data_IF_753276951837
#
_entry.id   IF_753276951837
#
_cell.length_a   1.000
_cell.length_b   1.000
_cell.length_c   1.000
_cell.angle_alpha   90.00
_cell.angle_beta   90.00
_cell.angle_gamma   90.00
#
_symmetry.space_group_name_H-M   'P 1'
#
loop_
_entity.id
_entity.type
_entity.pdbx_description
1 polymer ?
#
# COMPACT_ATOMS: atom_id res chain seq x y z
N UNK A 1 1.03 -21.38 -41.24
CA UNK A 1 1.26 -20.46 -40.16
C UNK A 1 -0.31 -19.93 -40.22
N UNK A 2 -0.40 -20.48 -38.70
CA UNK A 2 -1.88 -19.59 -38.49
C UNK A 2 -2.00 -18.24 -38.40
N UNK A 3 -2.54 -17.27 -38.79
CA UNK A 3 -2.50 -16.21 -38.80
C UNK A 3 -2.21 -15.40 -37.74
N UNK A 4 -1.55 -14.87 -37.63
CA UNK A 4 -1.29 -13.65 -35.84
C UNK A 4 -3.01 -13.18 -35.71
N UNK A 5 -3.75 -13.38 -34.44
CA UNK A 5 -4.85 -12.61 -33.84
C UNK A 5 -4.21 -11.77 -33.71
N UNK A 6 -5.86 -10.27 -33.87
CA UNK A 6 -5.56 -9.25 -33.56
C UNK A 6 -5.64 -8.72 -32.25
N UNK A 7 -4.42 -8.06 -31.08
CA UNK A 7 -4.89 -7.83 -30.10
C UNK A 7 -6.16 -7.85 -29.66
N UNK A 8 -6.86 -8.38 -28.07
CA UNK A 8 -7.95 -8.31 -27.73
C UNK A 8 -8.43 -7.02 -27.35
N UNK A 9 -9.62 -6.25 -27.70
CA UNK A 9 -10.22 -5.29 -27.61
C UNK A 9 -10.26 -4.93 -25.98
N UNK A 10 -10.93 -5.74 -25.48
CA UNK A 10 -11.28 -5.83 -24.23
C UNK A 10 -10.54 -6.58 -22.83
N UNK A 11 -9.95 -6.69 -22.15
CA UNK A 11 -9.49 -7.65 -20.76
C UNK A 11 -9.99 -8.69 -20.81
N UNK A 12 -11.49 -8.78 -20.94
CA UNK A 12 -12.50 -10.59 -20.85
C UNK A 12 -11.52 -11.11 -22.04
N UNK A 13 -10.72 -10.93 -23.16
CA UNK A 13 -10.10 -11.80 -23.75
C UNK A 13 -9.54 -12.91 -23.34
N UNK A 14 -8.79 -12.72 -22.06
CA UNK A 14 -7.95 -13.57 -21.83
C UNK A 14 -8.17 -15.12 -21.11
N UNK A 15 -7.07 -15.69 -20.84
CA UNK A 15 -7.58 -17.32 -20.55
C UNK A 15 -8.71 -17.01 -19.26
N UNK A 16 -9.48 -17.76 -18.95
CA UNK A 16 -10.41 -17.90 -17.44
C UNK A 16 -9.38 -18.45 -16.16
N UNK A 17 -9.03 -16.90 -15.31
CA UNK A 17 -7.91 -17.61 -14.28
C UNK A 17 -9.48 -17.72 -13.82
N UNK A 18 -9.39 -18.01 -12.13
CA UNK A 18 -9.93 -17.96 -10.78
C UNK A 18 -10.13 -16.97 -10.74
N UNK A 19 -11.41 -16.10 -10.56
CA UNK A 19 -11.08 -14.95 -9.65
C UNK A 19 -11.60 -15.35 -8.31
N UNK A 20 -10.60 -14.30 -7.40
CA UNK A 20 -11.27 -14.16 -5.97
C UNK A 20 -12.34 -13.96 -5.65
N UNK A 21 -12.73 -14.26 -4.57
CA UNK A 21 -14.04 -13.88 -4.05
C UNK A 21 -14.33 -12.50 -3.84
N UNK A 22 -15.46 -11.70 -4.41
CA UNK A 22 -16.04 -10.69 -4.27
C UNK A 22 -17.27 -10.57 -4.23
N UNK A 23 -18.00 -9.37 -2.78
CA UNK A 23 -19.32 -9.16 -2.78
C UNK A 23 -19.44 -7.80 -2.33
N UNK A 24 -19.76 -6.67 -2.81
CA UNK A 24 -19.51 -5.43 -2.01
C UNK A 24 -20.87 -5.69 -0.86
N UNK A 25 -21.66 -6.23 -0.69
CA UNK A 25 -22.94 -6.26 0.55
C UNK A 25 -22.25 -6.63 1.69
N UNK A 26 -21.82 -8.16 1.59
CA UNK A 26 -21.20 -8.79 2.31
C UNK A 26 -19.80 -8.41 2.89
N UNK A 27 -19.16 -7.42 1.65
CA UNK A 27 -17.70 -6.30 2.40
C UNK A 27 -18.54 -5.17 3.68
N UNK A 28 -19.28 -4.92 3.02
CA UNK A 28 -19.45 -3.68 3.54
C UNK A 28 -20.25 -4.08 5.34
N UNK A 29 -21.20 -5.22 5.03
CA UNK A 29 -21.58 -5.73 6.42
C UNK A 29 -20.16 -6.22 7.11
N UNK A 30 -19.20 -6.52 6.86
CA UNK A 30 -18.30 -7.27 7.40
C UNK A 30 -17.51 -5.80 8.10
N UNK A 31 -17.32 -4.21 7.15
CA UNK A 31 -17.07 -3.34 7.65
C UNK A 31 -17.63 -2.71 8.48
N UNK A 32 -19.04 -2.57 8.59
CA UNK A 32 -19.76 -1.93 9.69
C UNK A 32 -19.82 -2.87 10.67
N UNK A 33 -20.00 -4.23 10.54
CA UNK A 33 -19.66 -5.12 11.90
C UNK A 33 -18.46 -4.88 12.56
N UNK A 34 -17.52 -4.76 11.79
CA UNK A 34 -15.94 -4.49 12.40
C UNK A 34 -15.79 -2.69 12.93
N UNK A 35 -16.63 -1.89 12.42
CA UNK A 35 -16.61 -0.62 13.05
C UNK A 35 -17.02 -0.82 14.40
N UNK A 36 -18.54 -1.24 14.33
CA UNK A 36 -19.42 -1.50 15.73
C UNK A 36 -18.34 -2.38 17.09
N UNK A 37 -18.01 -3.50 16.91
CA UNK A 37 -16.94 -4.16 17.68
C UNK A 37 -15.94 -3.33 17.34
N UNK A 38 -15.09 -2.33 17.13
CA UNK A 38 -13.77 -1.38 17.24
C UNK A 38 -14.80 -0.55 18.41
N UNK A 39 -15.85 0.20 18.05
CA UNK A 39 -16.82 0.94 19.17
C UNK A 39 -16.96 0.55 20.71
N UNK A 40 -17.11 -0.87 20.80
CA UNK A 40 -17.20 -1.80 21.45
C UNK A 40 -16.24 -1.74 22.35
N UNK A 41 -15.21 -2.04 21.97
CA UNK A 41 -13.48 -2.60 22.25
C UNK A 41 -13.21 -0.96 22.90
N UNK A 42 -13.50 0.01 22.28
CA UNK A 42 -13.41 1.62 23.16
C UNK A 42 -14.10 1.46 24.25
N UNK A 43 -15.51 1.17 24.14
CA UNK A 43 -15.97 1.92 25.56
C UNK A 43 -15.45 0.54 26.50
N UNK A 44 -15.43 -0.25 26.19
CA UNK A 44 -14.89 -1.28 27.19
C UNK A 44 -13.91 -0.70 28.01
N UNK A 45 -12.71 -0.36 27.22
CA UNK A 45 -11.38 0.38 27.55
C UNK A 45 -12.02 1.45 28.82
N UNK A 46 -12.82 2.34 28.02
CA UNK A 46 -12.98 3.40 29.32
C UNK A 46 -14.27 3.17 29.97
N UNK A 47 -14.95 1.97 30.08
CA UNK A 47 -16.37 1.78 30.68
C UNK A 47 -16.16 1.40 31.90
N UNK A 48 -14.87 0.51 32.54
CA UNK A 48 -14.33 0.23 33.53
C UNK A 48 -14.53 0.65 35.22
N UNK A 49 -14.89 -0.14 35.96
CA UNK A 49 -14.73 0.44 37.42
C UNK A 49 -13.22 -0.01 37.64
N UNK A 50 -12.46 0.35 38.89
CA UNK A 50 -10.81 -0.04 39.07
C UNK A 50 -10.72 -1.15 39.78
N UNK A 51 -11.91 -2.44 39.78
CA UNK A 51 -12.32 -3.66 40.21
C UNK A 51 -11.74 -4.61 39.02
N UNK A 52 -12.46 -3.92 37.64
CA UNK A 52 -12.18 -4.62 36.73
C UNK A 52 -11.63 -4.37 35.52
N UNK A 53 -11.06 -2.89 35.43
CA UNK A 53 -10.24 -2.47 34.70
C UNK A 53 -9.50 -3.09 34.08
N UNK A 54 -8.56 -3.99 34.45
CA UNK A 54 -7.37 -4.60 33.53
C UNK A 54 -8.26 -6.00 32.89
N UNK A 55 -9.36 -6.40 32.78
CA UNK A 55 -9.85 -7.58 32.18
C UNK A 55 -10.88 -6.78 31.05
N UNK A 56 -11.26 -5.54 31.62
CA UNK A 56 -12.18 -4.54 30.32
C UNK A 56 -11.02 -4.09 29.22
N UNK A 57 -10.04 -3.65 29.92
CA UNK A 57 -8.67 -3.49 28.99
C UNK A 57 -8.37 -4.21 28.12
N UNK A 58 -8.18 -5.80 28.36
CA UNK A 58 -7.92 -6.54 27.46
C UNK A 58 -8.85 -7.02 26.74
N UNK A 59 -10.18 -7.20 27.22
CA UNK A 59 -11.00 -6.73 26.18
C UNK A 59 -11.53 -6.64 25.09
N UNK A 60 -11.14 -5.36 25.74
CA UNK A 60 -11.25 -4.33 24.91
C UNK A 60 -10.43 -3.91 23.55
N UNK A 61 -9.02 -4.08 24.03
CA UNK A 61 -7.74 -4.17 23.27
C UNK A 61 -7.95 -5.80 22.31
N UNK A 62 -8.62 -6.70 22.40
CA UNK A 62 -8.67 -7.50 21.24
C UNK A 62 -10.04 -7.28 20.71
N UNK A 63 -11.22 -6.88 21.18
CA UNK A 63 -12.59 -6.17 20.28
C UNK A 63 -11.87 -5.26 19.32
N UNK A 64 -11.14 -4.43 19.71
CA UNK A 64 -10.49 -3.08 18.61
C UNK A 64 -9.53 -4.13 17.59
N UNK A 65 -8.91 -4.90 17.94
CA UNK A 65 -8.25 -5.88 17.10
C UNK A 65 -8.67 -6.62 16.09
N UNK A 66 -9.86 -7.08 16.85
CA UNK A 66 -10.94 -7.98 15.64
C UNK A 66 -11.90 -7.40 15.18
N UNK A 67 -12.04 -5.85 15.35
CA UNK A 67 -12.68 -5.05 14.81
C UNK A 67 -12.27 -4.42 13.42
N UNK A 68 -11.01 -4.28 13.51
CA UNK A 68 -10.06 -3.51 12.74
C UNK A 68 -9.82 -5.11 11.71
N UNK A 69 -9.87 -6.14 11.92
CA UNK A 69 -9.52 -7.58 10.82
C UNK A 69 -10.35 -7.34 10.35
N UNK A 70 -11.80 -7.53 10.82
CA UNK A 70 -12.98 -7.81 10.38
C UNK A 70 -13.53 -6.71 8.99
N UNK A 71 -13.14 -5.56 9.33
CA UNK A 71 -13.26 -4.17 8.40
C UNK A 71 -12.20 -3.99 7.42
N UNK A 72 -10.72 -4.81 7.84
CA UNK A 72 -9.95 -4.93 6.57
C UNK A 72 -10.63 -6.10 5.67
N UNK A 73 -11.12 -7.59 6.37
CA UNK A 73 -11.47 -8.49 5.73
C UNK A 73 -12.29 -7.78 4.67
N UNK A 74 -13.56 -7.06 5.23
CA UNK A 74 -14.78 -6.57 4.33
C UNK A 74 -14.24 -5.77 3.07
N UNK A 75 -13.15 -4.61 3.65
CA UNK A 75 -12.59 -3.98 2.81
C UNK A 75 -12.05 -4.94 1.12
N UNK A 76 -11.53 -5.79 1.97
CA UNK A 76 -10.77 -6.73 0.26
C UNK A 76 -12.14 -7.83 -0.28
N UNK A 77 -13.16 -7.90 0.43
CA UNK A 77 -14.38 -8.85 -0.25
C UNK A 77 -15.15 -7.44 -0.73
N UNK A 78 -14.91 -6.55 -0.77
CA UNK A 78 -15.55 -5.40 -1.18
C UNK A 78 -14.84 -4.50 -2.39
N UNK A 79 -13.81 -5.04 -2.52
CA UNK A 79 -12.74 -4.50 -3.82
C UNK A 79 -13.77 -4.61 -5.06
N UNK A 80 -13.24 -3.26 -5.62
CA UNK A 80 -13.84 -3.51 -7.66
C UNK A 80 -12.36 -4.24 -7.48
N UNK A 81 -12.77 -4.85 -8.53
CA UNK A 81 -12.14 -5.44 -9.55
C UNK A 81 -11.52 -4.99 -10.67
N UNK A 82 -10.22 -5.04 -11.06
CA UNK A 82 -9.40 -4.28 -12.15
C UNK A 82 -10.60 -3.63 -13.28
N UNK A 83 -11.15 -5.03 -14.20
CA UNK A 83 -11.69 -4.82 -15.11
C UNK A 83 -12.75 -3.75 -15.12
N UNK A 84 -13.73 -3.82 -13.87
CA UNK A 84 -14.85 -3.14 -13.35
C UNK A 84 -14.32 -1.63 -13.54
N UNK A 85 -13.13 -1.12 -12.90
CA UNK A 85 -12.39 0.31 -12.77
C UNK A 85 -11.58 0.56 -13.68
N UNK A 86 -11.33 -0.26 -14.33
CA UNK A 86 -10.98 0.45 -15.89
C UNK A 86 -12.07 0.68 -16.96
N UNK A 87 -13.14 -0.41 -16.85
CA UNK A 87 -14.56 -0.12 -17.75
C UNK A 87 -15.27 1.20 -17.30
N UNK A 88 -14.93 1.42 -15.89
CA UNK A 88 -15.94 2.56 -15.80
C UNK A 88 -15.36 3.96 -15.27
N UNK A 89 -13.76 3.98 -15.17
CA UNK A 89 -13.07 5.03 -15.26
C UNK A 89 -12.13 5.27 -16.46
N UNK A 90 -11.83 6.16 -17.53
CA UNK A 90 -11.53 6.33 -19.01
C UNK A 90 -10.02 6.64 -18.63
N UNK A 91 -9.69 7.67 -16.95
CA UNK A 91 -8.67 8.54 -17.22
C UNK A 91 -7.44 7.29 -17.60
N UNK A 92 -6.24 7.44 -17.42
CA UNK A 92 -4.95 6.43 -18.07
C UNK A 92 -4.32 5.84 -16.71
N UNK A 93 -4.41 4.86 -16.37
CA UNK A 93 -3.85 3.97 -15.30
C UNK A 93 -3.18 4.31 -14.63
N UNK A 94 -2.96 4.31 -13.04
CA UNK A 94 -1.76 3.98 -12.23
C UNK A 94 -1.62 2.31 -12.10
N UNK A 95 -0.43 2.04 -12.45
CA UNK A 95 0.37 0.69 -13.13
C UNK A 95 0.58 0.13 -11.63
N UNK A 96 0.73 -0.50 -10.86
CA UNK A 96 1.12 -0.77 -9.66
C UNK A 96 1.84 -2.57 -9.89
N UNK A 97 3.26 -2.59 -9.82
CA UNK A 97 3.85 -3.88 -9.84
C UNK A 97 4.15 -4.22 -8.30
N UNK A 98 4.33 -5.32 -7.91
CA UNK A 98 5.41 -5.33 -6.90
C UNK A 98 5.29 -6.89 -7.06
N UNK A 99 6.46 -7.20 -6.21
CA UNK A 99 7.50 -8.97 -6.37
C UNK A 99 6.11 -9.48 -5.25
N UNK A 100 5.73 -11.04 -5.69
CA UNK A 100 4.63 -11.80 -5.31
C UNK A 100 5.12 -12.73 -4.18
N UNK A 101 6.54 -13.02 -4.04
CA UNK A 101 7.17 -14.01 -3.62
C UNK A 101 7.64 -13.04 -1.78
N UNK A 102 8.11 -11.82 -1.99
CA UNK A 102 8.82 -11.16 -0.93
C UNK A 102 7.75 -10.93 0.18
N UNK A 103 6.55 -11.28 0.10
CA UNK A 103 5.34 -10.98 0.93
C UNK A 103 5.17 -11.90 2.33
N UNK A 104 6.23 -12.94 1.69
CA UNK A 104 5.81 -14.56 2.88
C UNK A 104 7.12 -14.29 3.44
N UNK A 105 8.73 -13.48 3.08
CA UNK A 105 9.41 -13.58 3.86
C UNK A 105 8.99 -11.95 4.59
N UNK A 106 8.44 -11.02 4.07
CA UNK A 106 7.96 -10.42 5.48
C UNK A 106 6.87 -10.82 6.91
N UNK A 107 6.81 -12.59 6.47
CA UNK A 107 5.65 -12.91 7.45
C UNK A 107 7.00 -13.44 8.85
N UNK A 108 7.86 -13.55 8.71
CA UNK A 108 9.11 -13.57 9.14
C UNK A 108 9.41 -12.60 10.02
N UNK A 109 9.00 -10.90 10.38
CA UNK A 109 8.69 -10.32 11.29
C UNK A 109 7.70 -10.41 12.20
N UNK A 110 6.60 -11.39 11.73
CA UNK A 110 5.52 -11.62 12.91
C UNK A 110 5.59 -12.61 14.05
N UNK A 111 6.77 -12.15 14.42
CA UNK A 111 7.11 -12.96 15.72
C UNK A 111 7.51 -11.68 16.81
N UNK A 112 6.40 -11.09 17.28
CA UNK A 112 6.35 -10.82 18.78
C UNK A 112 8.11 -10.36 18.84
N UNK A 113 8.37 -11.62 19.80
CA UNK A 113 10.04 -11.52 20.29
C UNK A 113 10.74 -10.95 18.86
N UNK A 114 10.88 -11.05 17.40
CA UNK A 114 11.76 -10.48 16.40
C UNK A 114 11.34 -9.00 16.55
N UNK A 115 10.41 -8.84 16.89
CA UNK A 115 10.28 -7.08 16.27
C UNK A 115 10.51 -6.32 17.94
N UNK A 116 9.99 -6.88 18.77
CA UNK A 116 10.99 -6.24 20.31
C UNK A 116 12.17 -6.57 20.53
N UNK A 117 12.71 -7.81 20.14
CA UNK A 117 14.29 -7.80 20.23
C UNK A 117 14.84 -6.55 18.77
N UNK A 118 14.45 -6.38 18.11
CA UNK A 118 15.46 -5.33 16.86
C UNK A 118 14.46 -3.88 17.33
N UNK A 119 13.44 -3.51 18.04
CA UNK A 119 13.04 -2.08 19.20
C UNK A 119 14.21 -2.05 20.18
N UNK A 120 14.55 -2.76 20.63
CA UNK A 120 15.54 -2.70 21.82
C UNK A 120 16.99 -2.84 21.61
N UNK A 121 17.37 -2.85 20.39
CA UNK A 121 18.65 -3.24 20.24
C UNK A 121 19.74 -2.68 18.67
N UNK A 122 18.32 -2.01 18.38
CA UNK A 122 18.76 -1.06 16.69
C UNK A 122 18.36 0.44 16.70
N UNK A 123 19.40 1.20 17.43
CA UNK A 123 19.27 2.73 17.48
C UNK A 123 18.36 3.44 15.94
N UNK A 124 18.90 2.99 15.07
CA UNK A 124 18.39 3.25 13.38
C UNK A 124 17.06 2.70 13.72
N UNK A 125 16.93 1.86 13.43
CA UNK A 125 15.67 1.07 13.24
C UNK A 125 14.52 1.87 14.12
N UNK A 126 15.16 2.35 15.55
CA UNK A 126 13.62 3.19 16.70
C UNK A 126 13.57 4.01 15.84
N UNK A 127 14.90 4.93 15.58
CA UNK A 127 14.35 6.53 14.77
C UNK A 127 13.83 6.42 13.91
N UNK A 128 14.22 5.61 12.47
CA UNK A 128 13.63 4.84 11.86
C UNK A 128 11.97 4.54 11.69
N UNK A 129 11.90 3.30 12.20
CA UNK A 129 10.39 3.43 13.39
C UNK A 129 9.23 4.82 13.27
N UNK A 130 10.13 5.12 14.59
CA UNK A 130 9.26 6.71 14.95
C UNK A 130 8.83 7.34 13.92
N UNK A 131 9.64 7.24 12.80
CA UNK A 131 9.60 8.50 11.85
C UNK A 131 8.58 7.70 10.35
N UNK A 132 8.86 6.71 10.34
CA UNK A 132 8.21 5.59 9.56
C UNK A 132 7.01 5.02 9.85
N UNK A 133 6.65 4.81 11.15
CA UNK A 133 4.82 4.10 11.17
C UNK A 133 4.84 2.78 10.31
N UNK A 134 5.65 2.04 9.74
CA UNK A 134 5.54 1.31 8.62
C UNK A 134 5.49 -0.14 8.75
N UNK A 135 5.73 -0.56 9.40
CA UNK A 135 5.25 -2.25 9.15
C UNK A 135 3.97 -2.26 9.79
N UNK A 136 2.77 -1.58 11.18
CA UNK A 136 1.79 -1.92 11.55
C UNK A 136 0.67 -1.07 10.70
N UNK A 137 0.96 -0.41 9.95
CA UNK A 137 0.59 0.10 8.89
C UNK A 137 0.06 -0.09 7.49
N UNK A 138 0.87 -1.31 7.57
CA UNK A 138 1.27 -1.51 5.98
C UNK A 138 -0.14 -1.96 5.01
N UNK A 139 -1.43 -2.57 5.58
CA UNK A 139 -2.58 -2.34 5.06
C UNK A 139 -3.01 -0.98 4.84
N UNK A 140 -2.93 0.02 6.13
CA UNK A 140 -3.23 1.10 6.10
C UNK A 140 -2.73 1.98 5.00
N UNK A 141 -1.13 2.16 4.61
CA UNK A 141 -0.54 2.39 3.83
C UNK A 141 -1.23 2.48 2.30
N UNK A 142 -1.15 0.97 2.00
CA UNK A 142 -2.43 0.41 0.43
C UNK A 142 -3.19 1.27 0.25
N UNK A 143 -3.80 1.19 1.69
CA UNK A 143 -5.45 2.30 1.44
C UNK A 143 -4.86 3.61 1.30
N UNK A 144 -4.12 4.64 1.75
CA UNK A 144 -3.88 5.54 1.61
C UNK A 144 -3.40 6.01 -0.02
N UNK A 145 -2.56 5.08 -0.63
CA UNK A 145 -2.10 4.96 -2.13
C UNK A 145 -3.33 4.83 -2.94
N UNK A 146 -3.98 3.67 -2.22
CA UNK A 146 -5.42 3.61 -3.29
C UNK A 146 -6.07 5.21 -3.29
N UNK A 147 -6.40 5.57 -2.10
CA UNK A 147 -7.14 7.16 -2.11
C UNK A 147 -6.80 7.71 -2.41
N UNK A 148 -5.17 7.79 -2.91
CA UNK A 148 -4.30 9.17 -3.62
C UNK A 148 -4.12 8.72 -4.93
N UNK A 149 -3.48 7.70 -5.56
CA UNK A 149 -3.52 7.47 -6.89
C UNK A 149 -5.11 6.99 -7.53
N UNK A 150 -5.83 7.37 -7.22
CA UNK A 150 -7.43 6.82 -7.56
C UNK A 150 -7.99 8.33 -7.74
N UNK A 151 -7.43 9.55 -7.14
CA UNK A 151 -7.37 10.98 -7.33
C UNK A 151 -7.02 11.40 -8.83
N UNK A 152 -5.88 10.10 -9.58
CA UNK A 152 -5.30 10.62 -10.65
C UNK A 152 -5.50 9.99 -11.59
N UNK A 153 -5.77 8.44 -11.60
CA UNK A 153 -6.77 7.94 -12.61
C UNK A 153 -6.56 6.49 -11.84
N UNK A 154 -7.49 5.20 -12.16
CA UNK A 154 -7.55 4.25 -12.27
C UNK A 154 -6.28 3.34 -11.49
N UNK A 155 -6.42 2.83 -10.12
CA UNK A 155 -5.17 2.42 -9.80
C UNK A 155 -4.79 0.69 -9.48
N UNK A 156 -4.60 -0.23 -10.48
CA UNK A 156 -4.12 -0.98 -11.33
C UNK A 156 -3.08 -2.36 -10.71
N UNK A 157 -3.28 -3.78 -10.47
CA UNK A 157 -2.07 -3.98 -10.66
C UNK A 157 -2.84 -5.57 -10.83
N UNK A 158 -1.33 -6.03 -11.12
CA UNK A 158 -1.18 -7.79 -11.78
C UNK A 158 -1.81 -8.43 -9.82
N UNK A 159 -2.69 -9.24 -10.13
CA UNK A 159 -2.97 -10.13 -8.85
C UNK A 159 -2.32 -11.63 -9.25
N UNK A 160 -1.99 -12.28 -8.26
CA UNK A 160 -1.13 -13.37 -7.93
C UNK A 160 -2.21 -14.80 -8.72
N UNK A 161 -1.76 -15.67 -9.26
CA UNK A 161 -2.43 -16.32 -9.64
C UNK A 161 -3.08 -17.39 -8.38
N UNK A 162 -4.57 -17.88 -8.58
CA UNK A 162 -4.67 -18.36 -7.32
C UNK A 162 -5.36 -17.86 -5.87
N UNK A 163 -5.33 -16.79 -6.17
CA UNK A 163 -5.66 -15.67 -4.99
C UNK A 163 -7.24 -15.94 -4.66
N UNK A 164 -7.76 -16.38 -3.14
CA UNK A 164 -9.19 -16.47 -2.86
C UNK A 164 -9.81 -15.23 -2.59
N UNK A 165 -8.95 -14.29 -1.45
CA UNK A 165 -9.51 -13.03 -1.40
C UNK A 165 -8.66 -11.86 -2.17
N UNK A 166 -8.72 -10.42 -2.59
CA UNK A 166 -7.66 -9.75 -3.18
C UNK A 166 -7.24 -8.91 -1.83
N UNK A 167 -5.79 -8.48 -2.35
CA UNK A 167 -5.25 -8.16 -1.36
C UNK A 167 -5.84 -6.32 -0.91
N UNK A 168 -5.25 -5.75 -0.45
CA UNK A 168 -5.24 -4.25 0.05
C UNK A 168 -5.37 -3.39 -1.00
N UNK A 169 -5.26 -2.59 -1.23
CA UNK A 169 -4.40 -1.19 -2.61
C UNK A 169 -4.95 -1.43 -3.47
N UNK A 170 -4.56 -1.44 -4.42
CA UNK A 170 -4.58 -1.29 -5.72
C UNK A 170 -6.19 -2.52 -6.68
N UNK A 171 -6.69 -1.81 -7.28
CA UNK A 171 -7.62 -2.93 -8.43
C UNK A 171 -6.47 -4.29 -8.89
N UNK A 172 -7.22 -5.19 -8.89
CA UNK A 172 -6.50 -6.51 -9.17
C UNK A 172 -6.80 -7.34 -10.66
N UNK A 173 -6.55 -6.93 -11.27
CA UNK A 173 -6.44 -8.12 -12.69
C UNK A 173 -5.48 -9.11 -12.65
N UNK A 174 -6.34 -10.16 -13.06
CA UNK A 174 -5.99 -11.57 -13.19
C UNK A 174 -5.74 -12.28 -14.39
N UNK A 175 -4.38 -12.83 -14.17
CA UNK A 175 -4.37 -13.00 -15.90
C UNK A 175 -3.51 -14.53 -15.38
N UNK A 176 -3.54 -15.41 -16.57
CA UNK A 176 -3.16 -16.37 -17.26
C UNK A 176 -1.22 -15.94 -17.01
N UNK A 177 -0.58 -17.18 -16.95
CA UNK A 177 1.01 -17.14 -17.09
C UNK A 177 1.32 -17.45 -18.09
N UNK A 178 0.29 -17.58 -19.38
CA UNK A 178 0.82 -17.38 -20.84
C UNK A 178 0.64 -16.06 -21.26
N UNK A 179 -0.72 -15.10 -20.36
CA UNK A 179 -0.63 -14.14 -21.41
C UNK A 179 0.01 -12.71 -20.50
N UNK A 180 0.28 -13.19 -19.22
CA UNK A 180 0.32 -11.62 -17.86
C UNK A 180 1.63 -11.25 -18.97
N UNK A 181 2.61 -11.65 -19.54
CA UNK A 181 3.91 -10.56 -20.38
C UNK A 181 3.26 -9.45 -20.98
N UNK A 182 1.89 -9.93 -22.06
CA UNK A 182 1.36 -9.23 -23.10
C UNK A 182 0.69 -8.29 -22.14
N UNK A 183 -0.31 -8.53 -20.93
CA UNK A 183 -1.13 -7.59 -20.58
C UNK A 183 -0.22 -6.62 -20.06
N UNK A 184 1.09 -6.96 -19.20
CA UNK A 184 1.90 -6.01 -18.68
C UNK A 184 2.38 -4.87 -19.29
N UNK A 185 2.62 -5.16 -20.71
CA UNK A 185 3.05 -4.55 -21.40
C UNK A 185 2.49 -3.53 -22.26
N UNK A 186 0.86 -4.19 -22.26
CA UNK A 186 -0.16 -3.24 -22.61
C UNK A 186 -0.80 -2.32 -21.41
N UNK A 187 -0.81 -2.23 -20.45
CA UNK A 187 -1.03 -1.65 -19.57
C UNK A 187 0.43 -0.26 -19.15
N UNK A 188 1.42 -1.06 -19.27
CA UNK A 188 2.49 0.38 -19.38
C UNK A 188 2.62 1.46 -20.13
N UNK A 189 1.94 1.03 -21.66
CA UNK A 189 1.70 1.43 -22.82
C UNK A 189 1.36 2.95 -22.70
N UNK A 190 0.12 2.22 -21.72
CA UNK A 190 -1.46 2.96 -21.35
C UNK A 190 -1.22 3.81 -20.11
N UNK A 191 -0.18 3.64 -19.06
CA UNK A 191 -0.05 4.21 -17.63
C UNK A 191 0.57 5.77 -17.57
N UNK A 192 -0.70 6.44 -16.88
CA UNK A 192 -0.06 7.41 -16.68
C UNK A 192 1.41 8.02 -15.44
N UNK A 193 1.33 6.57 -14.61
CA UNK A 193 2.26 6.81 -13.58
C UNK A 193 2.46 4.77 -13.48
N UNK A 194 3.42 4.58 -13.64
CA UNK A 194 4.43 3.56 -12.41
C UNK A 194 4.78 3.37 -11.52
N UNK A 195 4.24 2.38 -11.07
CA UNK A 195 4.40 2.51 -9.35
C UNK A 195 4.74 1.06 -8.96
N UNK A 196 6.09 0.98 -8.86
CA UNK A 196 7.22 -0.16 -8.09
C UNK A 196 7.15 -0.71 -6.76
N UNK A 197 6.75 -1.63 -6.36
CA UNK A 197 7.74 -2.14 -5.10
C UNK A 197 8.81 -3.27 -5.36
N UNK A 198 9.61 -2.74 -5.05
CA UNK A 198 10.90 -3.42 -5.10
C UNK A 198 10.61 -4.83 -4.70
N UNK A 199 11.34 -5.73 -4.91
CA UNK A 199 11.88 -7.49 -4.68
C UNK A 199 12.93 -8.12 -5.51
N UNK A 200 12.35 -9.50 -5.86
CA UNK A 200 14.09 -10.31 -5.59
C UNK A 200 13.61 -11.23 -6.89
N UNK A 201 11.92 -11.03 -7.28
CA UNK A 201 11.34 -12.29 -8.37
C UNK A 201 12.16 -12.24 -9.61
N UNK A 202 12.13 -13.17 -10.00
CA UNK A 202 12.30 -12.93 -11.56
C UNK A 202 11.71 -12.58 -12.48
N UNK A 203 10.04 -12.21 -12.16
CA UNK A 203 9.30 -11.85 -12.88
C UNK A 203 9.07 -10.48 -12.77
N UNK A 204 9.37 -9.88 -11.66
CA UNK A 204 9.91 -8.61 -11.35
C UNK A 204 11.28 -7.97 -11.84
N UNK A 205 12.41 -8.49 -12.35
CA UNK A 205 13.67 -8.02 -13.00
C UNK A 205 12.93 -8.06 -14.54
N UNK A 206 11.93 -8.58 -15.02
CA UNK A 206 11.50 -8.83 -16.58
C UNK A 206 10.38 -7.61 -16.50
N UNK A 207 9.49 -7.29 -15.42
CA UNK A 207 8.73 -6.16 -15.42
C UNK A 207 9.66 -4.82 -15.49
N UNK A 208 10.84 -4.93 -14.81
CA UNK A 208 11.46 -3.32 -14.68
C UNK A 208 12.25 -3.20 -15.93
N UNK A 209 12.49 -4.65 -16.54
CA UNK A 209 13.30 -4.65 -18.31
C UNK A 209 12.31 -4.08 -19.30
N UNK A 210 11.01 -4.59 -19.13
CA UNK A 210 10.12 -4.08 -20.26
C UNK A 210 9.61 -1.73 -20.29
N UNK A 211 9.61 -1.87 -18.60
CA UNK A 211 9.73 -0.29 -18.22
C UNK A 211 11.05 0.49 -18.52
N UNK A 212 12.32 -0.34 -18.33
CA UNK A 212 13.29 0.42 -19.28
C UNK A 212 13.47 0.55 -20.68
N UNK A 213 12.91 -0.10 -21.18
CA UNK A 213 12.68 -0.76 -22.73
C UNK A 213 11.90 0.51 -23.31
N UNK A 214 10.74 0.77 -22.61
CA UNK A 214 9.67 1.59 -22.92
C UNK A 214 10.31 3.25 -22.72
N UNK A 215 11.77 3.52 -22.09
CA UNK A 215 12.31 4.35 -22.19
C UNK A 215 11.08 5.95 -21.26
N UNK A 216 10.57 5.57 -20.76
CA UNK A 216 9.60 6.84 -19.43
C UNK A 216 9.93 6.59 -18.03
N UNK A 217 11.16 6.63 -17.97
CA UNK A 217 11.20 7.07 -16.07
C UNK A 217 10.69 8.37 -15.35
N UNK A 218 10.44 9.24 -15.98
CA UNK A 218 9.89 10.03 -15.33
C UNK A 218 8.40 9.47 -14.94
N UNK A 219 7.84 8.26 -15.57
CA UNK A 219 6.62 7.89 -14.55
C UNK A 219 6.99 7.25 -13.67
N UNK A 220 8.11 6.72 -13.30
CA UNK A 220 8.67 5.89 -12.14
C UNK A 220 8.67 6.10 -11.36
N UNK A 221 7.92 5.34 -10.29
CA UNK A 221 7.84 5.71 -8.69
C UNK A 221 8.29 4.65 -8.06
N UNK A 222 9.31 4.60 -7.45
CA UNK A 222 9.79 3.22 -6.27
C UNK A 222 9.59 3.76 -4.89
N UNK A 223 8.66 2.41 -4.39
CA UNK A 223 8.22 2.35 -2.93
C UNK A 223 9.58 1.71 -2.53
N UNK A 224 10.63 1.86 -2.14
CA UNK A 224 11.35 1.12 -1.14
C UNK A 224 11.00 0.43 -0.04
N UNK A 225 11.78 -1.27 0.16
CA UNK A 225 11.96 -1.72 1.19
C UNK A 225 11.79 -0.82 2.41
N UNK A 226 11.43 -1.97 3.80
CA UNK A 226 11.48 -0.91 5.14
C UNK A 226 12.81 -1.30 5.58
N UNK A 227 13.01 -2.60 5.15
CA UNK A 227 14.82 -2.78 6.08
C UNK A 227 15.64 -2.63 4.90
N UNK A 228 16.74 -1.71 5.26
CA UNK A 228 17.97 -1.90 5.12
C UNK A 228 18.41 -2.97 3.48
N UNK A 229 19.11 -3.91 3.91
CA UNK A 229 19.48 -5.27 3.88
C UNK A 229 18.73 -5.30 2.35
N UNK A 230 17.03 -5.01 2.64
CA UNK A 230 16.14 -5.19 1.46
C UNK A 230 16.54 -4.24 0.24
N UNK A 231 16.56 -3.37 0.63
CA UNK A 231 16.79 -2.07 0.01
C UNK A 231 18.11 -2.21 -0.80
N UNK A 232 19.43 -2.79 0.16
CA UNK A 232 20.92 -3.19 -0.85
C UNK A 232 20.69 -4.44 -1.65
N UNK A 233 20.62 -5.27 -1.04
CA UNK A 233 19.75 -6.29 -1.81
C UNK A 233 19.16 -6.39 -3.09
N UNK A 234 17.97 -5.32 -3.55
CA UNK A 234 17.45 -4.96 -4.47
C UNK A 234 18.40 -4.23 -5.30
N UNK A 235 19.12 -3.20 -5.09
CA UNK A 235 19.76 -2.11 -5.20
C UNK A 235 20.77 -2.70 -5.86
N UNK A 236 21.67 -3.65 -5.60
CA UNK A 236 22.61 -4.59 -5.79
C UNK A 236 22.07 -5.50 -7.66
N UNK A 237 21.22 -5.82 -7.78
CA UNK A 237 20.58 -6.21 -8.54
C UNK A 237 20.01 -5.65 -9.85
N UNK A 238 19.66 -4.58 -9.71
CA UNK A 238 18.87 -3.70 -10.25
C UNK A 238 19.76 -2.30 -10.90
N UNK A 239 20.82 -2.37 -10.34
CA UNK A 239 21.89 -1.54 -10.47
C UNK A 239 22.74 -2.53 -12.07
N UNK A 240 22.64 -3.31 -12.35
CA UNK A 240 22.74 -4.42 -13.54
C UNK A 240 21.78 -4.36 -14.66
N UNK A 241 20.26 -3.30 -14.29
CA UNK A 241 19.72 -3.04 -15.23
C UNK A 241 19.32 -1.77 -15.73
N UNK A 242 18.90 -0.91 -15.15
CA UNK A 242 19.05 0.63 -14.15
C UNK A 242 20.16 1.05 -15.60
N UNK A 243 19.34 2.04 -16.40
CA UNK A 243 20.79 3.29 -16.84
C UNK A 243 22.01 3.85 -15.99
N UNK A 244 20.90 4.54 -14.72
CA UNK A 244 21.86 4.78 -13.56
C UNK A 244 21.91 4.49 -12.52
N UNK A 245 22.61 4.43 -11.51
CA UNK A 245 22.65 3.52 -10.23
C UNK A 245 22.24 3.99 -9.21
N UNK A 246 21.26 3.18 -8.41
CA UNK A 246 20.94 3.35 -7.31
C UNK A 246 21.44 3.99 -6.41
N UNK A 247 20.49 5.08 -5.38
CA UNK A 247 21.61 5.60 -4.30
C UNK A 247 22.41 4.47 -3.32
N UNK A 248 23.70 4.77 -2.80
CA UNK A 248 24.56 3.75 -1.73
C UNK A 248 23.98 3.63 -0.98
N UNK A 249 22.96 4.83 -0.07
CA UNK A 249 22.44 4.66 0.75
C UNK A 249 20.67 4.70 0.86
N UNK A 250 19.61 4.22 1.82
CA UNK A 250 19.13 3.87 1.85
C UNK A 250 18.04 5.60 2.26
N UNK A 251 17.39 5.91 1.23
CA UNK A 251 16.37 7.47 1.48
C UNK A 251 15.79 7.28 2.79
N UNK A 252 15.33 8.25 3.39
CA UNK A 252 14.48 8.35 4.69
C UNK A 252 12.99 8.16 4.03
N UNK A 253 12.61 8.78 3.14
CA UNK A 253 11.27 8.72 2.38
C UNK A 253 10.71 7.52 1.99
N UNK A 254 11.98 6.74 1.61
CA UNK A 254 11.65 5.45 0.58
C UNK A 254 10.90 5.43 -0.22
N UNK A 255 10.83 6.77 -1.13
CA UNK A 255 10.79 6.81 -2.18
C UNK A 255 12.05 7.62 -3.03
N UNK A 256 11.90 6.76 -4.67
CA UNK A 256 12.79 7.34 -5.29
C UNK A 256 12.18 7.15 -6.55
N UNK A 257 12.18 8.46 -7.85
CA UNK A 257 11.78 8.72 -8.83
C UNK A 257 13.11 9.18 -9.33
N UNK A 258 12.49 9.21 -11.07
CA UNK A 258 13.36 9.38 -12.32
C UNK A 258 13.40 10.22 -13.19
N UNK A 259 14.84 11.38 -13.40
CA UNK A 259 14.56 12.12 -14.14
C UNK A 259 14.64 11.84 -15.44
N UNK A 260 14.39 12.26 -16.69
CA UNK A 260 14.69 12.41 -18.37
C UNK A 260 16.01 11.06 -18.49
N UNK A 261 17.15 11.55 -17.55
CA UNK A 261 18.36 10.82 -18.15
C UNK A 261 18.41 9.92 -17.24
N UNK A 262 17.14 9.18 -16.54
CA UNK A 262 17.34 7.67 -15.72
C UNK A 262 17.90 8.62 -14.17
N UNK A 263 18.28 9.49 -14.41
CA UNK A 263 19.13 9.78 -12.59
C UNK A 263 18.18 9.18 -11.68
N UNK A 264 18.14 8.55 -10.58
CA UNK A 264 17.15 8.43 -9.28
C UNK A 264 17.45 9.68 -8.25
N UNK A 265 16.50 10.53 -7.83
CA UNK A 265 16.27 11.24 -7.51
C UNK A 265 15.47 11.19 -6.12
N UNK A 266 15.94 11.00 -4.48
CA UNK A 266 14.96 10.55 -3.30
C UNK A 266 14.42 11.61 -2.96
N UNK A 267 12.95 11.34 -3.15
CA UNK A 267 12.06 12.22 -2.20
C UNK A 267 12.32 12.60 -0.95
N UNK A 268 11.88 13.79 -0.27
CA UNK A 268 12.36 14.27 0.77
C UNK A 268 11.02 13.39 1.83
N UNK A 269 11.08 13.29 2.81
CA UNK A 269 10.19 12.75 3.92
C UNK A 269 9.62 13.91 4.56
N UNK A 270 8.33 13.84 3.81
CA UNK A 270 7.36 14.89 5.00
C UNK A 270 6.05 14.26 6.00
N UNK A 271 5.35 14.65 6.56
CA UNK A 271 4.07 14.69 7.65
C UNK A 271 3.60 13.47 7.13
N UNK A 272 3.36 13.82 5.60
CA UNK A 272 2.03 13.60 4.28
C UNK A 272 2.24 12.83 3.80
N UNK A 273 1.71 11.66 3.04
CA UNK A 273 2.27 10.99 2.09
C UNK A 273 1.97 12.03 0.62
N UNK A 274 1.08 12.60 0.51
CA UNK A 274 0.81 13.84 -0.42
C UNK A 274 1.87 14.65 -0.66
N UNK A 275 2.20 15.37 0.66
CA UNK A 275 3.53 16.15 0.49
C UNK A 275 4.85 15.45 -0.08
N UNK A 276 5.29 14.60 0.39
CA UNK A 276 6.23 13.47 -0.24
C UNK A 276 6.09 13.19 -1.68
N UNK A 277 5.36 12.78 -2.12
CA UNK A 277 4.96 12.60 -3.50
C UNK A 277 5.12 13.91 -4.31
N UNK A 278 4.53 15.02 -4.06
CA UNK A 278 4.16 16.35 -4.93
C UNK A 278 5.17 16.97 -5.53
N UNK A 279 6.57 16.74 -5.31
CA UNK A 279 7.78 16.57 -6.39
C UNK A 279 7.55 15.74 -7.31
N UNK A 280 7.18 14.83 -7.41
CA UNK A 280 7.12 13.53 -8.47
C UNK A 280 5.88 13.69 -9.24
N UNK A 281 4.59 14.09 -8.75
CA UNK A 281 3.24 14.39 -8.99
C UNK A 281 3.38 15.71 -9.85
N UNK A 282 3.98 16.55 -9.59
CA UNK A 282 4.26 18.08 -10.39
C UNK A 282 4.74 17.63 -11.44
N UNK A 283 5.86 17.15 -11.98
CA UNK A 283 6.36 16.67 -12.95
C UNK A 283 5.98 16.10 -14.01
N UNK A 284 4.94 15.05 -13.04
CA UNK A 284 3.61 14.11 -14.24
C UNK A 284 2.33 15.12 -14.26
N UNK A 285 2.55 16.24 -14.13
CA UNK A 285 1.28 17.43 -14.87
C UNK A 285 0.09 17.02 -13.10
N UNK A 286 0.37 16.55 -12.03
CA UNK A 286 -0.79 16.16 -11.48
C UNK A 286 -0.39 17.60 -10.13
N UNK A 287 -1.10 18.08 -9.84
CA UNK A 287 -0.77 19.34 -8.67
C UNK A 287 -1.79 19.04 -7.30
N UNK A 288 -1.43 19.39 -5.80
CA UNK A 288 -2.07 19.71 -4.99
C UNK A 288 -3.78 19.76 -5.38
N UNK A 289 -4.22 20.85 -6.16
CA UNK A 289 -5.36 21.40 -6.86
C UNK A 289 -6.72 20.27 -7.21
N UNK A 290 -5.36 19.08 -8.00
CA UNK A 290 -6.06 18.01 -8.26
C UNK A 290 -6.81 16.92 -7.48
N UNK A 291 -6.31 17.39 -6.01
CA UNK A 291 -6.70 16.59 -5.58
C UNK A 291 -8.38 17.23 -4.78
N UNK A 292 -9.10 16.19 -3.94
CA UNK A 292 -10.69 16.94 -3.83
C UNK A 292 -10.11 17.13 -2.85
N UNK A 293 -11.18 18.29 -2.63
CA UNK A 293 -11.05 18.98 -0.62
C UNK A 293 -11.34 17.99 0.13
N UNK A 294 -11.94 16.51 0.50
CA UNK A 294 -12.25 15.91 0.95
C UNK A 294 -10.82 15.02 0.98
N UNK A 295 -10.40 14.57 0.01
CA UNK A 295 -9.23 14.08 0.47
C UNK A 295 -7.95 15.27 1.06
N UNK A 296 -7.88 16.16 1.13
CA UNK A 296 -6.87 16.89 1.41
C UNK A 296 -7.58 17.42 2.99
N UNK A 297 -8.75 17.49 3.11
CA UNK A 297 -9.33 17.32 4.48
C UNK A 297 -8.89 16.00 5.56
N UNK A 298 -9.47 14.71 4.80
CA UNK A 298 -9.30 13.74 5.73
C UNK A 298 -7.84 13.52 6.07
N UNK A 299 -6.80 13.87 4.75
CA UNK A 299 -5.12 12.79 4.73
C UNK A 299 -4.22 14.10 5.20
N UNK A 300 -4.55 15.64 4.56
CA UNK A 300 -4.01 16.82 4.73
C UNK A 300 -4.16 18.12 5.64
N UNK A 301 -5.23 17.48 6.94
CA UNK A 301 -5.32 18.57 8.02
C UNK A 301 -4.92 18.59 9.47
N UNK A 302 -4.93 19.02 10.43
CA UNK A 302 -4.23 19.59 11.65
C UNK A 302 -5.90 18.44 12.30
N UNK A 303 -6.46 18.37 11.65
CA UNK A 303 -7.76 18.04 12.32
C UNK A 303 -7.69 16.42 12.58
N UNK A 304 -7.17 15.66 11.65
CA UNK A 304 -6.75 14.59 11.93
C UNK A 304 -6.53 13.95 12.62
N UNK A 305 -5.37 14.87 13.25
CA UNK A 305 -4.24 14.58 14.03
C UNK A 305 -4.80 15.05 15.34
N UNK A 306 -5.73 16.34 15.33
CA UNK A 306 -6.70 16.92 16.45
C UNK A 306 -7.77 16.03 16.60
N UNK A 307 -8.33 14.92 15.78
CA UNK A 307 -9.04 13.94 16.14
C UNK A 307 -8.36 12.52 16.92
N UNK A 308 -7.30 12.39 16.23
CA UNK A 308 -6.54 10.86 17.17
C UNK A 308 -5.46 11.57 18.73
N UNK A 309 -5.28 13.12 18.89
CA UNK A 309 -4.86 13.68 19.86
C UNK A 309 -5.81 13.91 21.04
N UNK A 310 -7.05 14.35 20.33
CA UNK A 310 -8.51 14.03 21.43
C UNK A 310 -8.71 12.23 21.64
N UNK A 311 -8.64 11.37 20.95
CA UNK A 311 -8.80 9.91 21.36
C UNK A 311 -7.24 9.75 22.25
N UNK A 312 -6.21 10.20 22.04
CA UNK A 312 -5.12 9.61 22.62
C UNK A 312 -4.91 10.39 24.11
N UNK A 313 -5.51 11.78 24.46
CA UNK A 313 -5.56 12.05 25.29
C UNK A 313 -6.98 12.19 26.32
N UNK A 314 -7.95 11.62 25.74
CA UNK A 314 -8.54 10.80 26.39
C UNK A 314 -7.92 9.66 27.07
N UNK A 315 -7.63 8.65 26.55
CA UNK A 315 -6.85 7.25 26.80
C UNK A 315 -5.53 7.85 27.71
N UNK A 316 -4.90 8.59 27.97
CA UNK A 316 -4.07 9.28 28.66
C UNK A 316 -4.86 10.05 30.34
N UNK A 317 -5.44 11.04 29.90
CA UNK A 317 -6.43 10.87 30.79
C UNK A 317 -7.36 10.10 31.77
N UNK A 318 -7.73 8.83 31.49
CA UNK A 318 -8.10 7.51 31.95
C UNK A 318 -6.83 7.33 32.23
N UNK A 319 -5.72 6.22 31.93
CA UNK A 319 -4.35 6.02 32.25
C UNK A 319 -4.14 6.99 33.81
N UNK A 320 -4.32 8.12 33.46
CA UNK A 320 -3.84 9.08 34.85
C UNK A 320 -5.03 8.65 36.21
N UNK A 321 -5.81 8.73 35.81
CA UNK A 321 -7.34 8.54 36.57
C UNK A 321 -6.79 7.26 37.40
N UNK A 322 -6.38 6.10 36.23
CA UNK A 322 -6.25 4.70 37.19
C UNK A 322 -5.17 4.48 38.13
N UNK A 323 -4.08 5.18 37.42
CA UNK A 323 -2.84 4.95 37.96
C UNK A 323 -2.92 5.87 39.53
N UNK A 324 -3.24 7.20 39.77
CA UNK A 324 -3.26 7.69 41.05
C UNK A 324 -4.31 7.28 41.97
N UNK A 325 -5.11 6.36 41.49
CA UNK A 325 -6.35 6.06 42.57
C UNK A 325 -5.98 4.65 42.91
#
# INVERSE_FOLDING_TARGET
>A
MKPAKSPPESVSDYEAVRHPFRHAGIGRLFQFAGVCICFFGLASIFGGNQDDALDLMLIGLAAVAGGYYAWLRGSRISSVSAEELLDSDSRAPIVFIRSFGDEEQSFRLKTLSGMIRRYFVDSAFQQRYFQAGASFWRPMLQQQFKWLFNQIGPYVAIGRPGEKIPATGAARLYVSDSDWKKVVGDFFGKARLIIVHPGKTPGLRWEINEIIRLGVPEKILFILPELEDDYLAFSAWVNSELPEKMPETMPSARFIAFDPDWKPYPLGGYKMLLDTLLPYLNRNGVSKKDFSLLYRFVFNSWLGALLVSVVVLLLLFVLGVVLVS
#
